data_IF_404292624713
#
_entry.id   IF_404292624713
#
_cell.length_a   1.000
_cell.length_b   1.000
_cell.length_c   1.000
_cell.angle_alpha   90.00
_cell.angle_beta   90.00
_cell.angle_gamma   90.00
#
_symmetry.space_group_name_H-M   'P 1'
#
loop_
_entity.id
_entity.type
_entity.pdbx_description
1 polymer ?
#
# COMPACT_ATOMS: atom_id res chain seq x y z
N UNK A 1 12.83 8.16 14.68
CA UNK A 1 12.03 7.46 13.63
C UNK A 1 11.50 6.00 14.59
N UNK A 2 11.88 5.31 14.62
CA UNK A 2 11.58 4.02 15.83
C UNK A 2 10.53 4.29 16.81
N UNK A 3 10.69 5.49 17.62
CA UNK A 3 9.39 5.53 18.54
C UNK A 3 8.26 5.92 17.52
N UNK A 4 8.25 6.92 16.52
CA UNK A 4 6.97 7.16 16.39
C UNK A 4 6.11 5.61 16.24
N UNK A 5 6.64 4.80 15.58
CA UNK A 5 5.80 3.57 15.48
C UNK A 5 5.54 2.79 16.74
N UNK A 6 5.95 3.33 17.77
CA UNK A 6 4.83 3.11 19.13
C UNK A 6 3.70 3.16 19.22
N UNK A 7 2.94 2.01 19.36
CA UNK A 7 1.37 2.64 19.76
C UNK A 7 0.96 3.41 20.29
N UNK A 8 1.57 3.64 21.41
CA UNK A 8 1.59 4.44 22.38
C UNK A 8 2.34 6.00 21.88
N UNK A 9 2.70 6.33 21.20
CA UNK A 9 3.74 7.38 20.31
C UNK A 9 2.21 7.67 19.56
N UNK A 10 1.75 6.85 18.67
CA UNK A 10 1.00 7.06 17.62
C UNK A 10 0.20 7.63 18.09
N UNK A 11 -0.62 6.81 19.27
CA UNK A 11 -2.06 7.29 20.13
C UNK A 11 -1.45 8.75 20.85
N UNK A 12 -0.77 9.51 20.98
CA UNK A 12 -0.74 10.81 21.10
C UNK A 12 0.04 11.99 19.55
N UNK A 13 0.56 11.31 19.34
CA UNK A 13 0.62 12.19 17.76
C UNK A 13 -0.88 12.12 16.89
N UNK A 14 -1.64 11.23 16.65
CA UNK A 14 -3.43 10.99 16.22
C UNK A 14 -4.39 12.09 17.42
N UNK A 15 -3.91 12.22 18.49
CA UNK A 15 -4.76 12.78 19.50
C UNK A 15 -4.97 13.89 19.29
N UNK A 16 -3.51 14.49 18.65
CA UNK A 16 -2.60 16.07 18.18
C UNK A 16 -3.73 16.28 17.24
N UNK A 17 -3.64 15.32 16.54
CA UNK A 17 -4.19 15.31 14.84
C UNK A 17 -5.66 15.71 15.08
N UNK A 18 -6.01 14.91 15.75
CA UNK A 18 -7.83 14.82 15.66
C UNK A 18 -8.77 15.28 16.59
N UNK A 19 -7.91 16.10 17.29
CA UNK A 19 -8.12 17.00 19.08
C UNK A 19 -8.97 16.45 19.45
N UNK A 20 -8.09 15.01 19.92
CA UNK A 20 -8.77 14.40 20.51
C UNK A 20 -8.20 12.92 21.17
N UNK A 21 -7.96 12.80 22.36
CA UNK A 21 -7.35 11.44 22.86
C UNK A 21 -8.18 10.32 22.91
N UNK A 22 -9.29 10.60 23.05
CA UNK A 22 -10.43 9.76 23.25
C UNK A 22 -10.97 8.83 22.17
N UNK A 23 -10.60 9.74 20.88
CA UNK A 23 -11.60 9.57 19.55
C UNK A 23 -9.64 8.39 19.27
N UNK A 24 -8.24 8.71 19.07
CA UNK A 24 -7.51 8.24 19.02
C UNK A 24 -7.56 6.92 19.47
N UNK A 25 -7.72 7.06 20.49
CA UNK A 25 -7.23 5.89 21.34
C UNK A 25 -8.33 4.44 21.07
N UNK A 26 -9.20 4.97 20.70
CA UNK A 26 -10.69 4.35 20.19
C UNK A 26 -10.12 3.51 18.78
N UNK A 27 -9.54 4.45 17.74
CA UNK A 27 -9.15 3.75 16.90
C UNK A 27 -7.89 2.60 16.66
N UNK A 28 -7.03 3.19 17.80
CA UNK A 28 -6.27 2.05 18.19
C UNK A 28 -6.34 1.11 19.10
N UNK A 29 -7.47 1.26 19.41
CA UNK A 29 -7.87 -0.07 21.03
C UNK A 29 -7.69 -1.17 21.18
N UNK A 30 -7.77 -1.74 20.02
CA UNK A 30 -7.80 -3.54 19.62
C UNK A 30 -6.18 -4.03 19.04
N UNK A 31 -5.25 -2.97 19.62
CA UNK A 31 -4.12 -2.99 18.28
C UNK A 31 -3.51 -3.49 17.42
N UNK A 32 -5.08 -4.07 16.23
CA UNK A 32 -5.52 -4.09 14.96
C UNK A 32 -5.01 -2.77 14.17
N UNK A 33 -5.40 -1.55 14.32
CA UNK A 33 -4.79 -0.48 13.74
C UNK A 33 -3.76 0.34 14.60
N UNK A 34 -3.15 0.16 13.64
CA UNK A 34 -1.79 1.21 13.98
C UNK A 34 -1.01 1.00 12.09
N UNK A 35 -0.09 2.05 12.37
CA UNK A 35 0.91 2.62 11.20
C UNK A 35 2.06 1.48 11.55
N UNK A 36 2.31 0.36 10.74
CA UNK A 36 3.69 -0.15 10.92
C UNK A 36 4.61 0.34 9.48
N UNK A 37 5.81 -0.14 9.35
CA UNK A 37 6.77 -0.38 8.67
C UNK A 37 6.40 -0.96 7.79
N UNK A 38 5.84 -0.44 6.53
CA UNK A 38 5.19 -0.75 5.01
C UNK A 38 6.37 -1.03 4.08
N UNK A 39 7.21 -1.70 4.11
CA UNK A 39 8.30 -1.78 3.07
C UNK A 39 7.78 -2.28 1.41
N UNK A 40 8.60 -1.26 1.12
CA UNK A 40 8.60 -1.09 -0.62
C UNK A 40 8.63 -2.92 -1.21
N UNK A 41 10.29 -2.85 -0.95
CA UNK A 41 10.88 -4.09 -1.61
C UNK A 41 10.51 -4.91 -0.52
N UNK A 42 9.77 -6.08 -0.08
CA UNK A 42 9.57 -6.88 0.58
C UNK A 42 10.66 -7.74 1.02
N UNK A 43 10.95 -7.90 2.15
CA UNK A 43 12.05 -9.15 2.80
C UNK A 43 11.83 -10.71 1.78
N UNK A 44 10.60 -11.02 1.67
CA UNK A 44 10.62 -12.11 1.16
C UNK A 44 10.70 -12.45 -0.83
N UNK A 45 11.52 -11.37 -0.93
CA UNK A 45 11.63 -11.39 -2.66
C UNK A 45 13.17 -11.90 -2.58
N UNK A 46 13.99 -11.78 -1.57
CA UNK A 46 14.97 -12.00 -1.62
C UNK A 46 15.63 -13.50 -1.02
N UNK A 47 16.18 -14.22 -1.21
CA UNK A 47 17.22 -15.10 -1.14
C UNK A 47 18.36 -15.14 0.16
N UNK A 48 19.24 -14.12 -0.24
CA UNK A 48 20.10 -14.00 0.68
C UNK A 48 20.01 -12.91 1.82
N UNK A 49 20.36 -13.41 3.40
CA UNK A 49 20.50 -12.88 4.47
C UNK A 49 20.61 -11.13 4.60
N UNK A 50 21.81 -10.39 3.49
CA UNK A 50 22.04 -9.41 3.52
C UNK A 50 21.26 -8.40 2.68
N UNK A 51 20.52 -9.18 1.52
CA UNK A 51 19.35 -8.79 1.31
C UNK A 51 18.16 -8.32 1.65
N UNK A 52 17.90 -9.52 2.63
CA UNK A 52 16.58 -9.36 3.46
C UNK A 52 16.89 -8.10 4.45
N UNK A 53 18.01 -8.28 4.99
CA UNK A 53 18.53 -7.07 6.19
C UNK A 53 18.23 -5.76 5.16
N UNK A 54 19.05 -5.69 4.26
CA UNK A 54 18.73 -4.32 4.09
C UNK A 54 16.89 -3.74 3.17
N UNK A 55 16.48 -4.54 3.15
CA UNK A 55 15.23 -4.22 3.16
C UNK A 55 14.30 -3.40 4.71
N UNK A 56 14.86 -3.61 5.65
CA UNK A 56 14.22 -2.90 6.87
C UNK A 56 15.09 -1.90 7.44
N UNK A 57 16.04 -1.07 6.03
CA UNK A 57 16.32 0.51 6.27
C UNK A 57 15.11 1.38 6.02
N UNK A 58 14.86 2.66 6.58
CA UNK A 58 13.57 3.21 6.62
C UNK A 58 13.41 4.01 5.21
N UNK A 59 14.44 3.72 4.34
CA UNK A 59 14.68 4.79 2.90
C UNK A 59 13.81 3.60 2.25
N UNK A 60 13.64 2.30 2.61
CA UNK A 60 12.74 1.28 1.89
C UNK A 60 11.24 1.27 2.77
N UNK A 61 10.87 2.29 3.24
CA UNK A 61 9.55 1.93 4.03
C UNK A 61 8.68 3.65 4.25
N UNK A 62 7.40 3.00 4.18
CA UNK A 62 6.45 4.28 4.48
C UNK A 62 5.64 3.64 5.85
N UNK A 63 4.87 4.81 6.35
CA UNK A 63 4.00 4.70 7.44
C UNK A 63 2.72 3.67 6.53
N UNK A 64 1.94 2.65 6.32
CA UNK A 64 1.38 1.75 6.13
C UNK A 64 0.05 1.14 7.18
N UNK A 65 -0.48 1.31 7.37
CA UNK A 65 -1.57 0.73 8.45
C UNK A 65 -1.85 -0.93 8.28
N UNK A 66 -1.19 -1.89 9.47
CA UNK A 66 -1.28 -3.01 9.88
C UNK A 66 -2.37 -3.71 9.15
N UNK A 67 -3.33 -3.41 8.95
CA UNK A 67 -4.65 -4.12 8.42
C UNK A 67 -4.72 -4.68 7.28
N UNK A 68 -4.54 -3.35 6.31
CA UNK A 68 -3.75 -3.13 4.90
C UNK A 68 -2.10 -3.83 5.08
N UNK A 69 -1.25 -3.45 5.46
CA UNK A 69 0.14 -4.09 4.98
C UNK A 69 0.07 -5.73 4.96
N UNK A 70 -0.57 -6.03 6.66
CA UNK A 70 -0.85 -7.42 6.76
C UNK A 70 -1.57 -8.23 5.69
N UNK A 71 -2.60 -7.51 5.40
CA UNK A 71 -4.09 -8.45 4.69
C UNK A 71 -3.66 -7.98 2.49
N UNK A 72 -4.16 -7.36 2.24
CA UNK A 72 -4.55 -7.51 0.99
C UNK A 72 -2.86 -7.25 0.38
N UNK A 73 -2.41 -6.59 0.80
CA UNK A 73 -0.78 -5.68 0.03
C UNK A 73 -0.31 -7.29 0.48
N UNK A 74 0.03 -7.53 1.51
CA UNK A 74 0.64 -9.04 2.28
C UNK A 74 0.66 -9.73 0.65
N UNK A 75 -0.60 -10.19 0.86
CA UNK A 75 -1.93 -11.16 -0.66
C UNK A 75 -1.47 -10.90 -1.85
N UNK A 76 -1.18 -9.49 -2.45
CA UNK A 76 -0.51 -9.56 -3.76
C UNK A 76 1.19 -9.74 -3.61
N UNK A 77 1.96 -9.39 -2.97
CA UNK A 77 2.83 -9.49 -2.53
C UNK A 77 3.29 -11.17 -2.55
N UNK A 78 2.44 -11.85 -1.90
CA UNK A 78 2.34 -13.84 -2.05
C UNK A 78 2.29 -13.92 -3.81
N UNK A 79 1.37 -13.45 -4.11
CA UNK A 79 0.36 -13.69 -5.33
C UNK A 79 1.47 -13.66 -6.08
N UNK A 80 2.47 -12.57 -6.48
CA UNK A 80 2.89 -12.17 -7.56
C UNK A 80 4.50 -13.27 -7.53
N UNK A 81 4.72 -13.34 -6.02
CA UNK A 81 5.73 -14.29 -6.38
C UNK A 81 5.10 -15.73 -6.52
N UNK A 82 4.21 -16.68 -6.44
CA UNK A 82 3.70 -18.32 -6.95
C UNK A 82 3.64 -17.60 -8.33
N UNK A 83 2.92 -16.36 -8.22
CA UNK A 83 2.94 -16.48 -10.59
C UNK A 83 4.49 -16.23 -11.20
N UNK A 84 5.36 -15.65 -10.73
CA UNK A 84 6.58 -15.42 -11.56
C UNK A 84 7.21 -16.82 -11.05
N UNK A 85 6.98 -17.97 -9.53
CA UNK A 85 8.00 -19.07 -9.30
C UNK A 85 7.11 -20.21 -10.93
N UNK A 86 4.87 -20.07 -10.98
CA UNK A 86 4.59 -21.10 -11.56
C UNK A 86 5.24 -20.38 -12.73
N UNK A 87 5.58 -19.42 -13.38
CA UNK A 87 5.55 -19.42 -14.89
C UNK A 87 7.03 -19.25 -15.50
N UNK A 88 8.30 -19.16 -13.99
CA UNK A 88 9.33 -19.47 -14.44
C UNK A 88 9.70 -17.85 -15.23
N UNK A 89 8.92 -16.45 -14.57
CA UNK A 89 9.41 -15.33 -14.75
C UNK A 89 10.18 -14.50 -14.17
N UNK A 90 11.16 -13.44 -15.14
CA UNK A 90 12.64 -13.16 -14.31
C UNK A 90 11.23 -11.61 -14.49
N UNK A 91 10.52 -11.07 -13.35
CA UNK A 91 9.66 -9.62 -13.26
C UNK A 91 10.49 -8.47 -12.45
N UNK A 92 10.54 -7.55 -13.36
CA UNK A 92 11.01 -5.85 -12.88
C UNK A 92 9.21 -5.75 -12.09
N UNK A 93 9.88 -5.25 -10.83
CA UNK A 93 9.36 -4.79 -9.98
C UNK A 93 9.31 -3.25 -9.49
N UNK A 94 8.24 -2.40 -10.00
CA UNK A 94 7.89 -1.16 -9.25
C UNK A 94 7.07 -1.09 -7.65
N UNK A 95 7.71 -0.07 -7.02
CA UNK A 95 6.79 0.22 -5.81
C UNK A 95 6.94 1.63 -5.50
N UNK A 96 6.01 2.09 -5.33
CA UNK A 96 5.85 3.20 -4.44
C UNK A 96 4.47 3.82 -3.65
N UNK A 97 4.37 5.14 -3.76
CA UNK A 97 3.20 5.15 -2.86
C UNK A 97 2.78 6.91 -3.53
N UNK A 98 1.54 7.49 -3.15
CA UNK A 98 0.65 8.55 -3.42
C UNK A 98 -0.29 8.93 -2.72
N UNK A 99 -0.37 10.59 -2.54
CA UNK A 99 -1.37 11.11 -1.80
C UNK A 99 -0.99 11.04 -1.14
N UNK A 100 -1.72 11.72 -0.14
CA UNK A 100 -1.70 12.06 1.80
C UNK A 100 -2.85 11.85 1.96
N UNK A 101 -3.35 10.80 2.62
CA UNK A 101 -3.86 10.23 3.88
C UNK A 101 -4.61 11.44 4.49
N UNK A 102 -5.84 11.60 4.48
CA UNK A 102 -6.30 12.73 5.86
C UNK A 102 -7.67 11.71 6.54
N UNK A 103 -7.63 12.30 7.37
CA UNK A 103 -8.76 11.81 8.69
C UNK A 103 -9.81 12.57 9.33
N UNK A 104 -10.64 12.90 9.56
CA UNK A 104 -11.57 13.28 10.41
C UNK A 104 -11.17 13.85 12.08
N UNK A 105 -11.36 15.42 11.63
CA UNK A 105 -11.40 15.15 13.35
C UNK A 105 -12.80 15.64 14.44
N UNK A 106 -12.74 15.78 15.51
CA UNK A 106 -14.27 15.97 16.39
C UNK A 106 -14.53 16.54 15.65
N UNK A 107 -14.28 17.12 14.79
CA UNK A 107 -15.03 18.97 13.71
C UNK A 107 -15.65 18.39 12.70
N UNK A 108 -15.12 17.42 12.27
CA UNK A 108 -15.27 17.26 10.90
C UNK A 108 -14.62 17.49 10.06
N UNK A 109 -13.74 18.05 10.04
CA UNK A 109 -12.33 18.73 8.86
C UNK A 109 -11.73 17.76 8.89
N UNK A 110 -11.15 17.56 7.59
CA UNK A 110 -9.93 16.57 7.31
C UNK A 110 -8.25 17.05 7.39
N UNK A 111 -7.92 16.48 8.35
CA UNK A 111 -6.79 16.20 8.81
C UNK A 111 -5.69 16.11 8.14
N UNK A 112 -4.79 16.52 7.40
CA UNK A 112 -3.70 15.02 6.76
C UNK A 112 -3.06 14.59 7.71
N UNK A 113 -2.38 13.49 7.88
CA UNK A 113 -1.79 12.28 8.84
C UNK A 113 -0.41 12.14 8.35
N UNK A 114 -0.16 12.40 9.82
CA UNK A 114 1.53 12.48 9.57
C UNK A 114 2.20 12.00 11.14
N UNK A 115 2.69 10.37 10.98
CA UNK A 115 3.66 9.82 11.76
C UNK A 115 4.62 10.59 12.44
N UNK A 116 4.54 11.26 13.09
CA UNK A 116 5.64 12.44 13.45
C UNK A 116 6.34 13.64 12.50
N UNK A 117 7.28 13.35 11.49
CA UNK A 117 7.68 14.05 10.29
C UNK A 117 7.20 13.09 9.33
N UNK A 118 6.74 12.52 9.39
CA UNK A 118 6.83 11.32 7.63
C UNK A 118 5.06 11.62 7.56
N UNK A 119 5.06 12.05 5.99
CA UNK A 119 3.32 12.35 5.66
C UNK A 119 3.24 10.23 5.49
N UNK A 120 1.84 10.18 6.08
CA UNK A 120 1.15 9.11 5.85
C UNK A 120 0.48 8.95 4.47
N UNK A 121 0.83 7.88 3.22
CA UNK A 121 0.46 7.70 1.78
C UNK A 121 -0.91 7.98 1.97
N UNK A 122 -1.96 7.83 0.99
CA UNK A 122 -3.50 7.60 0.59
C UNK A 122 -3.48 6.09 -0.29
N UNK A 123 -2.43 5.84 -0.58
CA UNK A 123 -2.30 5.15 -1.73
C UNK A 123 -0.95 4.44 -1.78
N UNK A 124 -0.84 3.38 -1.78
CA UNK A 124 0.51 2.21 -2.58
C UNK A 124 0.22 1.86 -3.80
N UNK A 125 1.23 1.62 -4.55
CA UNK A 125 1.21 1.09 -6.06
C UNK A 125 2.29 0.12 -6.21
N UNK A 126 2.10 -0.88 -7.20
CA UNK A 126 3.34 -1.94 -7.54
C UNK A 126 3.20 -1.81 -8.90
N UNK A 127 3.79 -1.99 -9.60
CA UNK A 127 3.84 -2.73 -11.14
C UNK A 127 4.61 -3.63 -11.04
N UNK A 128 3.96 -4.74 -11.49
CA UNK A 128 5.01 -5.94 -12.02
C UNK A 128 5.13 -6.13 -13.56
N UNK A 129 5.80 -6.30 -14.39
CA UNK A 129 6.71 -5.94 -15.24
C UNK A 129 6.99 -7.23 -16.24
N UNK A 130 7.04 -7.78 -16.96
CA UNK A 130 7.82 -8.50 -17.58
C UNK A 130 8.55 -8.32 -18.69
N UNK A 131 10.02 -7.89 -18.53
CA UNK A 131 10.89 -7.09 -19.63
C UNK A 131 10.88 -7.90 -21.29
N UNK A 132 10.83 -9.27 -21.00
CA UNK A 132 11.29 -9.96 -22.44
C UNK A 132 9.85 -9.65 -23.02
N UNK A 133 8.54 -9.90 -22.82
CA UNK A 133 7.34 -10.02 -23.21
C UNK A 133 6.35 -8.10 -23.05
N UNK A 134 7.21 -7.45 -22.88
CA UNK A 134 6.83 -6.30 -22.36
C UNK A 134 5.15 -5.83 -22.03
N UNK A 135 4.61 -6.78 -21.49
CA UNK A 135 3.87 -7.05 -20.32
C UNK A 135 4.09 -6.48 -19.02
N UNK A 136 2.67 -6.10 -18.32
CA UNK A 136 3.00 -5.32 -17.26
C UNK A 136 1.76 -4.94 -16.60
N UNK A 137 1.23 -5.01 -15.43
CA UNK A 137 0.30 -4.62 -14.31
C UNK A 137 0.60 -3.78 -13.00
N UNK A 138 -0.30 -2.76 -13.02
CA UNK A 138 -0.66 -2.01 -12.04
C UNK A 138 -1.20 -2.23 -10.65
N UNK A 139 -0.78 -2.39 -9.96
CA UNK A 139 -1.83 -2.75 -8.81
C UNK A 139 -1.63 -1.47 -7.48
N UNK A 140 -3.01 -1.12 -6.99
CA UNK A 140 -2.87 0.34 -6.26
C UNK A 140 -4.00 -0.70 -4.59
N UNK A 141 -3.50 0.01 -3.87
CA UNK A 141 -3.54 -0.37 -2.51
C UNK A 141 -4.18 1.09 -1.86
N UNK A 142 -5.17 0.85 -1.17
CA UNK A 142 -5.68 1.88 -0.35
C UNK A 142 -5.27 1.74 0.95
N UNK A 143 -4.67 3.02 1.08
CA UNK A 143 -3.57 2.87 2.95
C UNK A 143 -4.98 4.00 3.87
N UNK A 144 -5.88 3.02 3.50
CA UNK A 144 -7.39 3.97 4.66
C UNK A 144 -8.01 2.74 5.14
N UNK A 145 -7.90 2.03 6.46
CA UNK A 145 -8.65 1.10 7.37
C UNK A 145 -10.01 1.78 7.60
N UNK A 146 -10.13 3.47 7.53
CA UNK A 146 -11.24 3.60 8.37
C UNK A 146 -12.71 4.30 7.19
N UNK A 147 -12.36 4.13 5.94
CA UNK A 147 -13.98 4.10 5.41
C UNK A 147 -14.40 3.44 5.51
N UNK A 148 -15.81 4.02 5.49
CA UNK A 148 -16.81 3.15 5.51
C UNK A 148 -17.67 2.94 4.19
N UNK A 149 -17.41 3.11 3.15
CA UNK A 149 -17.98 3.16 1.47
C UNK A 149 -17.13 2.79 0.65
N UNK A 150 -17.16 2.05 -0.59
CA UNK A 150 -16.41 2.50 -1.39
C UNK A 150 -17.39 3.30 -2.51
N UNK A 151 -15.94 4.72 -2.67
CA UNK A 151 -16.46 5.74 -3.26
C UNK A 151 -15.46 5.76 -4.96
N UNK A 152 -15.68 6.64 -6.02
CA UNK A 152 -15.13 6.91 -7.09
C UNK A 152 -13.25 7.51 -6.51
N UNK A 153 -13.19 8.02 -5.27
CA UNK A 153 -12.02 8.57 -5.30
C UNK A 153 -11.34 7.79 -4.74
N UNK A 154 -11.67 6.32 -4.10
CA UNK A 154 -10.80 5.57 -3.95
C UNK A 154 -9.84 4.60 -5.11
N UNK A 155 -10.44 5.42 -6.63
CA UNK A 155 -9.96 4.35 -7.68
C UNK A 155 -9.40 5.82 -7.92
N UNK A 156 -7.74 5.49 -8.30
CA UNK A 156 -6.46 6.19 -9.61
C UNK A 156 -6.86 5.96 -10.37
N UNK A 157 -7.06 4.70 -11.24
CA UNK A 157 -7.32 4.12 -12.38
C UNK A 157 -8.31 3.16 -12.29
N UNK A 158 -8.93 2.63 -14.06
CA UNK A 158 -9.77 1.55 -14.07
C UNK A 158 -9.71 0.20 -13.45
N UNK A 159 -10.27 -0.13 -12.06
CA UNK A 159 -10.36 -1.30 -11.94
C UNK A 159 -10.59 -2.67 -12.90
N UNK A 160 -9.39 -3.52 -13.12
CA UNK A 160 -9.23 -4.78 -13.94
C UNK A 160 -9.24 -5.78 -13.19
N UNK A 161 -8.73 -5.59 -12.50
CA UNK A 161 -8.82 -6.74 -11.55
C UNK A 161 -9.09 -7.90 -11.60
N UNK A 162 -10.40 -8.25 -12.37
CA UNK A 162 -11.27 -9.28 -13.22
C UNK A 162 -10.60 -10.35 -13.97
N UNK A 163 -10.02 -9.37 -14.25
CA UNK A 163 -8.90 -9.79 -15.48
C UNK A 163 -7.42 -10.61 -14.77
N UNK A 164 -6.96 -10.95 -13.43
CA UNK A 164 -5.96 -11.18 -12.93
C UNK A 164 -6.76 -12.40 -11.95
N UNK A 165 -6.49 -13.38 -12.75
CA UNK A 165 -6.82 -15.14 -11.99
C UNK A 165 -6.31 -15.26 -11.25
N UNK A 166 -4.82 -15.19 -11.42
CA UNK A 166 -3.97 -15.27 -9.97
C UNK A 166 -3.91 -14.40 -8.67
N UNK A 167 -4.74 -13.95 -8.32
CA UNK A 167 -4.81 -13.06 -7.40
C UNK A 167 -5.91 -13.33 -6.49
N UNK A 168 -5.19 -13.83 -4.99
CA UNK A 168 -6.07 -14.35 -3.92
C UNK A 168 -6.67 -13.52 -3.12
N UNK A 169 -5.84 -11.97 -3.29
CA UNK A 169 -6.60 -11.30 -2.28
C UNK A 169 -8.16 -11.29 -2.36
N UNK A 170 -8.81 -10.50 -0.90
CA UNK A 170 -9.89 -10.11 -0.98
C UNK A 170 -10.60 -8.40 -1.66
N UNK A 171 -10.51 -8.24 -2.83
CA UNK A 171 -10.31 -6.97 -3.23
C UNK A 171 -11.56 -5.70 -2.66
N UNK A 172 -12.27 -6.17 -2.13
CA UNK A 172 -13.84 -5.64 -1.60
C UNK A 172 -13.49 -5.44 0.12
N UNK A 173 -12.62 -5.73 0.15
CA UNK A 173 -12.36 -6.22 2.26
C UNK A 173 -11.61 -5.08 2.41
N UNK A 174 -12.56 -4.08 2.92
CA UNK A 174 -11.66 -2.88 3.92
C UNK A 174 -11.30 -2.73 4.59
N UNK A 175 -11.60 -3.78 5.49
CA UNK A 175 -10.42 -4.21 6.60
C UNK A 175 -9.10 -4.70 6.07
N UNK A 176 -8.96 -5.56 5.41
CA UNK A 176 -7.76 -6.01 4.97
C UNK A 176 -6.91 -4.59 3.63
N UNK A 177 -7.96 -3.64 3.69
CA UNK A 177 -7.09 -2.71 2.74
C UNK A 177 -7.73 -2.90 1.37
N UNK A 178 -8.82 -1.97 0.49
CA UNK A 178 -9.85 -2.09 -0.26
C UNK A 178 -8.23 -2.42 -1.51
N UNK A 179 -7.66 -3.20 -2.65
CA UNK A 179 -6.75 -3.43 -3.53
C UNK A 179 -7.84 -3.55 -5.18
N UNK A 180 -7.00 -2.82 -5.84
CA UNK A 180 -7.37 -2.67 -7.64
C UNK A 180 -6.64 -3.07 -8.33
N UNK A 181 -6.48 -3.23 -9.39
CA UNK A 181 -5.36 -3.69 -10.90
C UNK A 181 -6.06 -2.66 -11.67
N UNK A 182 -4.79 -2.40 -12.35
CA UNK A 182 -5.12 -1.14 -13.45
C UNK A 182 -4.14 -1.58 -14.59
N UNK A 183 -4.00 -0.82 -15.86
CA UNK A 183 -3.06 -0.90 -16.60
C UNK A 183 -1.89 0.07 -16.30
N UNK A 184 -0.69 -0.08 -16.37
CA UNK A 184 0.47 0.55 -16.15
C UNK A 184 -0.07 1.93 -16.79
N UNK A 185 -0.95 2.35 -17.94
CA UNK A 185 -0.49 3.56 -18.58
C UNK A 185 -1.60 4.39 -17.57
N UNK A 186 -2.93 3.84 -17.20
CA UNK A 186 -4.01 4.18 -16.46
C UNK A 186 -3.74 4.50 -15.09
N UNK A 187 -2.53 4.26 -14.63
CA UNK A 187 -1.39 4.29 -13.38
C UNK A 187 -0.52 5.43 -13.65
N UNK A 188 -0.16 5.39 -14.70
CA UNK A 188 0.86 6.77 -15.05
C UNK A 188 -0.08 7.75 -15.08
N UNK A 189 -1.09 7.66 -15.92
CA UNK A 189 -1.75 9.62 -16.00
C UNK A 189 -2.20 9.69 -14.34
N UNK A 190 -2.75 8.86 -13.37
CA UNK A 190 -3.09 9.85 -12.09
C UNK A 190 -1.76 9.75 -11.28
N UNK A 191 -0.12 8.32 -11.71
CA UNK A 191 0.84 8.98 -10.36
C UNK A 191 2.06 9.11 -11.53
N UNK A 192 2.16 10.35 -11.84
CA UNK A 192 3.34 10.61 -12.81
C UNK A 192 4.56 10.40 -12.50
N UNK A 193 5.36 9.99 -10.97
CA UNK A 193 6.49 9.25 -10.69
C UNK A 193 6.44 7.40 -10.84
N UNK A 194 5.22 7.38 -11.43
CA UNK A 194 5.62 6.36 -12.07
C UNK A 194 6.55 5.85 -13.04
N UNK A 195 7.87 5.02 -13.36
CA UNK A 195 8.88 5.23 -14.43
C UNK A 195 7.97 4.99 -15.80
N UNK A 196 8.72 5.31 -16.74
CA UNK A 196 8.41 5.17 -17.91
C UNK A 196 9.38 4.14 -18.48
N UNK A 197 8.66 2.88 -19.07
CA UNK A 197 9.39 2.28 -19.86
C UNK A 197 7.75 1.63 -21.07
N UNK A 198 8.57 1.19 -21.69
CA UNK A 198 7.65 0.60 -22.77
C UNK A 198 6.80 -0.74 -22.34
N UNK A 199 5.70 -0.75 -22.35
CA UNK A 199 4.97 -1.48 -22.25
C UNK A 199 3.76 -1.60 -23.22
N UNK A 200 3.67 -2.94 -23.62
CA UNK A 200 2.46 -3.57 -24.86
C UNK A 200 1.29 -3.96 -24.53
N UNK A 201 0.60 -4.53 -23.37
CA UNK A 201 -0.22 -5.43 -22.81
C UNK A 201 -0.57 -5.02 -21.16
N UNK A 202 -1.18 -5.88 -21.01
CA UNK A 202 -1.72 -6.42 -19.32
C UNK A 202 -1.02 -7.65 -19.64
N UNK A 203 0.20 -7.83 -18.05
CA UNK A 203 0.59 -9.43 -17.39
C UNK A 203 -0.84 -9.93 -16.42
N UNK A 204 -0.97 -11.07 -17.51
CA UNK A 204 -2.36 -11.94 -16.47
C UNK A 204 -1.47 -13.02 -16.44
#
# INVERSE_FOLDING_TARGET
MEEAYKIKNQVNILAKTLKSFKLAKNLLYDRSQYLSRGHMVAKADFVYGAQQRSTFWYLNTAPQWQTFNGGNWNSLEISVRYFAATYHLDLDVYTGVHGHMTMKDIYDNQEPLYLDALSVPKFYWKVIYDPLSKQGTAFVGLNDPFITSITDDIYLCKDISEKIEWLIWQPKNITAGISYACSVDDLREAVPTVPLFDVIDILI
#
